data_IF_264876845892
#
_entry.id   IF_264876845892
#
_cell.length_a   1.000
_cell.length_b   1.000
_cell.length_c   1.000
_cell.angle_alpha   90.00
_cell.angle_beta   90.00
_cell.angle_gamma   90.00
#
_symmetry.space_group_name_H-M   'P 1'
#
loop_
_entity.id
_entity.type
_entity.pdbx_description
1 polymer ?
#
# COMPACT_ATOMS: atom_id res chain seq x y z
N UNK A 1 -3.32 -47.72 -28.42
CA UNK A 1 -2.43 -46.05 -28.27
C UNK A 1 -3.35 -45.01 -28.06
N UNK A 2 -4.69 -44.84 -28.27
CA UNK A 2 -4.94 -43.42 -28.40
C UNK A 2 -5.77 -43.24 -26.26
N UNK A 3 -5.31 -43.81 -25.73
CA UNK A 3 -5.63 -43.85 -24.24
C UNK A 3 -4.30 -43.05 -23.55
N UNK A 4 -3.32 -42.72 -24.01
CA UNK A 4 -2.16 -42.15 -23.32
C UNK A 4 -1.94 -40.79 -23.34
N UNK A 5 -2.87 -40.25 -24.59
CA UNK A 5 -2.80 -38.97 -25.08
C UNK A 5 -3.48 -37.81 -24.72
N UNK A 6 -4.79 -38.89 -24.19
CA UNK A 6 -6.08 -37.98 -23.50
C UNK A 6 -5.78 -37.52 -22.52
N UNK A 7 -4.80 -38.65 -21.57
CA UNK A 7 -4.46 -38.16 -20.56
C UNK A 7 -3.71 -37.34 -19.38
N UNK A 8 -2.49 -37.20 -20.61
CA UNK A 8 -1.57 -36.14 -21.16
C UNK A 8 -2.44 -34.35 -21.23
N UNK A 9 -3.25 -34.49 -22.17
CA UNK A 9 -3.60 -33.41 -22.26
C UNK A 9 -5.25 -32.82 -21.47
N UNK A 10 -5.08 -33.58 -20.70
CA UNK A 10 -6.11 -33.06 -19.25
C UNK A 10 -5.27 -32.52 -18.27
N UNK A 11 -4.33 -33.19 -18.07
CA UNK A 11 -3.55 -32.72 -17.09
C UNK A 11 -2.51 -31.61 -17.07
N UNK A 12 -2.08 -31.12 -18.40
CA UNK A 12 -1.79 -30.22 -18.89
C UNK A 12 -2.84 -29.10 -18.97
N UNK A 13 -4.12 -29.58 -18.87
CA UNK A 13 -5.65 -28.11 -18.93
C UNK A 13 -5.97 -27.99 -17.67
N UNK A 14 -5.69 -28.92 -16.39
CA UNK A 14 -5.52 -28.28 -14.97
C UNK A 14 -4.39 -27.81 -14.66
N UNK A 15 -2.67 -27.85 -14.85
CA UNK A 15 -2.21 -27.29 -14.39
C UNK A 15 -2.50 -26.01 -15.32
N UNK A 16 -2.40 -25.68 -16.17
CA UNK A 16 -2.82 -24.45 -16.92
C UNK A 16 -4.06 -23.29 -16.31
N UNK A 17 -5.12 -24.60 -15.92
CA UNK A 17 -6.43 -23.27 -15.08
C UNK A 17 -5.83 -22.95 -13.85
N UNK A 18 -4.85 -24.25 -12.85
CA UNK A 18 -4.68 -23.25 -11.64
C UNK A 18 -3.36 -22.78 -11.64
N UNK A 19 -2.52 -22.39 -12.63
CA UNK A 19 -1.70 -21.24 -13.10
C UNK A 19 -2.55 -20.60 -13.39
N UNK A 20 -3.16 -19.95 -14.35
CA UNK A 20 -4.04 -19.04 -14.28
C UNK A 20 -4.80 -18.45 -12.94
N UNK A 21 -5.37 -19.10 -12.28
CA UNK A 21 -5.91 -19.03 -11.07
C UNK A 21 -5.08 -18.11 -9.86
N UNK A 22 -3.90 -18.47 -9.85
CA UNK A 22 -2.59 -18.13 -8.82
C UNK A 22 -2.47 -17.22 -9.43
N UNK A 23 -2.01 -16.29 -10.85
CA UNK A 23 -1.72 -15.16 -11.49
C UNK A 23 -2.67 -14.08 -11.09
N UNK A 24 -3.97 -14.15 -11.09
CA UNK A 24 -5.26 -13.39 -10.46
C UNK A 24 -5.69 -12.93 -9.07
N UNK A 25 -4.96 -13.30 -8.32
CA UNK A 25 -5.02 -13.11 -6.95
C UNK A 25 -4.32 -12.11 -6.39
N UNK A 26 -4.54 -11.17 -5.62
CA UNK A 26 -4.11 -10.15 -4.80
C UNK A 26 -2.96 -10.99 -3.41
N UNK A 27 -2.35 -10.78 -3.31
CA UNK A 27 -1.55 -11.56 -1.90
C UNK A 27 -1.70 -10.25 -0.68
N UNK A 28 -2.62 -9.77 -0.45
CA UNK A 28 -3.29 -8.78 0.50
C UNK A 28 -3.47 -9.71 2.17
N UNK A 29 -3.01 -9.12 3.13
CA UNK A 29 -2.73 -9.73 4.26
C UNK A 29 -3.14 -9.35 5.38
N UNK A 30 -4.48 -9.54 5.95
CA UNK A 30 -5.20 -8.51 6.77
C UNK A 30 -4.65 -8.17 8.22
N UNK A 31 -4.53 -7.19 8.56
CA UNK A 31 -3.93 -6.04 9.94
C UNK A 31 -2.87 -5.42 9.56
N UNK A 32 -2.15 -5.58 10.10
CA UNK A 32 -0.52 -5.09 9.99
C UNK A 32 0.21 -6.31 10.08
N UNK A 33 1.33 -6.11 9.40
CA UNK A 33 2.66 -7.22 9.65
C UNK A 33 3.27 -7.54 11.06
N UNK A 34 3.02 -8.81 11.01
CA UNK A 34 3.70 -8.96 12.06
C UNK A 34 5.68 -9.01 12.35
N UNK A 35 5.72 -8.05 12.73
CA UNK A 35 7.40 -7.98 12.80
C UNK A 35 8.01 -8.65 13.74
N UNK A 36 9.12 -9.71 13.63
CA UNK A 36 9.36 -10.60 14.77
C UNK A 36 10.92 -10.09 14.99
N UNK A 37 11.95 -9.66 13.76
CA UNK A 37 13.12 -9.31 14.26
C UNK A 37 13.39 -7.89 14.15
N UNK A 38 14.17 -7.78 15.24
CA UNK A 38 14.03 -6.33 16.15
C UNK A 38 14.56 -5.07 15.21
N UNK A 39 15.00 -5.39 14.02
CA UNK A 39 15.72 -4.42 13.33
C UNK A 39 14.58 -3.99 12.05
N UNK A 40 13.19 -5.22 12.00
CA UNK A 40 11.88 -4.52 11.73
C UNK A 40 11.19 -3.69 12.45
N UNK A 41 11.48 -4.31 13.95
CA UNK A 41 10.33 -3.67 14.38
C UNK A 41 11.15 -1.73 14.63
N UNK A 42 12.37 -1.63 14.68
CA UNK A 42 13.15 -0.54 14.99
C UNK A 42 12.56 0.56 13.21
N UNK A 43 12.53 -0.17 12.37
CA UNK A 43 12.65 0.45 10.62
C UNK A 43 10.98 0.76 11.23
N UNK A 44 10.23 -0.16 11.49
CA UNK A 44 8.57 0.04 11.44
C UNK A 44 8.47 1.17 12.17
N UNK A 45 8.83 1.55 13.58
CA UNK A 45 8.77 2.73 14.46
C UNK A 45 9.39 3.99 14.02
N UNK A 46 10.68 4.17 13.32
CA UNK A 46 10.67 5.13 12.67
C UNK A 46 10.66 5.46 11.64
N UNK A 47 9.37 4.89 10.40
CA UNK A 47 8.31 5.10 9.89
C UNK A 47 7.29 5.69 10.59
N UNK A 48 6.65 5.14 11.22
CA UNK A 48 5.77 5.31 11.85
C UNK A 48 6.01 7.10 12.79
N UNK A 49 7.31 7.73 13.36
CA UNK A 49 7.57 8.35 13.65
C UNK A 49 8.01 9.62 13.00
N UNK A 50 8.50 9.07 12.28
CA UNK A 50 9.23 10.29 10.49
C UNK A 50 8.09 10.46 9.72
N UNK A 51 7.42 9.92 9.73
CA UNK A 51 6.17 9.87 8.84
C UNK A 51 4.62 9.66 9.40
N UNK A 52 4.81 10.61 10.83
CA UNK A 52 3.67 10.20 11.36
C UNK A 52 2.18 11.19 11.38
N UNK A 53 2.22 11.59 9.62
CA UNK A 53 1.39 12.34 9.48
C UNK A 53 0.43 11.29 9.10
N UNK A 54 0.46 10.71 8.16
CA UNK A 54 0.46 9.16 8.45
C UNK A 54 -0.95 8.27 9.50
N UNK A 55 -0.61 8.69 10.47
CA UNK A 55 -1.03 7.53 11.74
C UNK A 55 -1.78 8.59 12.44
N UNK A 56 -2.24 9.81 11.96
CA UNK A 56 -3.17 11.05 12.61
C UNK A 56 -4.58 10.52 12.54
N UNK A 57 -5.45 10.55 13.85
CA UNK A 57 -6.81 10.12 13.81
C UNK A 57 -7.75 11.06 12.59
N UNK A 58 -7.45 12.04 12.09
CA UNK A 58 -8.07 12.26 11.26
C UNK A 58 -7.64 11.87 9.79
N UNK A 59 -7.10 10.83 9.59
CA UNK A 59 -6.64 9.69 8.22
C UNK A 59 -8.13 9.40 8.03
N UNK A 60 -8.28 9.31 6.99
CA UNK A 60 -9.41 8.48 6.50
C UNK A 60 -8.70 7.62 5.23
N UNK A 61 -7.75 7.47 4.72
CA UNK A 61 -7.21 6.77 3.68
C UNK A 61 -5.89 6.65 3.95
N UNK A 62 -5.28 5.68 3.74
CA UNK A 62 -3.57 5.58 3.92
C UNK A 62 -3.15 4.24 3.33
N UNK A 63 -2.29 4.59 2.14
CA UNK A 63 -0.90 3.89 2.20
C UNK A 63 0.39 4.09 2.56
N UNK A 64 0.77 3.51 2.83
CA UNK A 64 2.39 3.38 2.93
C UNK A 64 3.17 2.34 2.15
N UNK A 65 4.05 3.39 1.72
CA UNK A 65 4.94 2.32 0.09
C UNK A 65 6.51 2.89 1.40
N UNK A 66 6.79 1.47 1.31
CA UNK A 66 8.08 1.30 2.04
C UNK A 66 8.82 0.23 0.53
N UNK A 67 9.82 1.02 -0.21
CA UNK A 67 10.43 0.61 -1.23
C UNK A 67 11.64 -0.14 -0.73
N UNK A 68 12.16 -0.86 -1.41
CA UNK A 68 13.33 -1.72 -0.82
C UNK A 68 14.44 -0.86 -0.80
N UNK A 69 15.09 0.42 -1.88
CA UNK A 69 16.18 1.25 -2.12
C UNK A 69 15.65 2.92 -2.17
N UNK A 70 14.64 3.47 -1.86
CA UNK A 70 13.94 4.68 -2.22
C UNK A 70 13.56 5.02 -1.03
N UNK A 71 12.79 6.28 -0.87
CA UNK A 71 12.80 7.08 0.40
C UNK A 71 11.12 6.45 0.72
N UNK A 72 10.78 5.79 1.87
CA UNK A 72 9.52 5.29 2.43
C UNK A 72 8.57 6.89 2.39
N UNK A 73 6.93 6.28 1.90
CA UNK A 73 6.42 7.68 1.71
C UNK A 73 5.40 7.20 2.45
N UNK A 74 3.78 8.28 3.39
CA UNK A 74 2.98 7.79 3.24
C UNK A 74 1.86 8.98 2.29
N UNK A 75 0.99 8.36 1.64
CA UNK A 75 0.43 9.21 0.49
C UNK A 75 -1.38 9.16 1.59
N UNK A 76 -2.01 10.15 1.58
CA UNK A 76 -4.00 9.38 2.13
C UNK A 76 -4.41 10.60 2.08
N UNK A 77 -6.06 10.20 2.42
CA UNK A 77 -6.60 11.50 2.61
C UNK A 77 -6.84 11.68 4.27
N UNK A 78 -7.09 12.98 4.85
CA UNK A 78 -7.40 13.39 5.66
C UNK A 78 -8.54 14.45 5.80
N UNK A 79 -9.26 14.10 7.09
CA UNK A 79 -10.51 15.02 7.16
C UNK A 79 -10.12 16.10 7.87
N UNK A 80 -10.52 17.35 7.45
CA UNK A 80 -9.99 18.67 7.80
C UNK A 80 -11.47 19.47 8.70
N UNK A 81 -11.73 20.40 9.68
CA UNK A 81 -12.59 21.40 9.99
C UNK A 81 -13.35 22.25 8.49
N UNK A 82 -12.53 21.90 7.17
CA UNK A 82 -12.89 22.61 6.06
C UNK A 82 -13.22 21.58 4.96
N UNK A 83 -13.27 20.26 5.23
CA UNK A 83 -13.68 19.43 3.97
C UNK A 83 -12.46 18.54 3.92
N UNK A 84 -11.93 17.88 2.76
CA UNK A 84 -10.98 17.02 2.93
C UNK A 84 -9.68 17.48 2.09
N UNK A 85 -8.66 16.61 2.82
CA UNK A 85 -7.26 17.29 2.45
C UNK A 85 -6.43 16.00 1.89
N UNK A 86 -5.61 15.82 0.67
CA UNK A 86 -5.00 14.82 0.49
C UNK A 86 -3.59 15.21 0.97
N UNK A 87 -2.79 14.43 1.70
CA UNK A 87 -1.35 14.10 1.60
C UNK A 87 -0.41 13.66 1.24
N UNK A 88 0.87 14.04 1.35
CA UNK A 88 1.65 13.10 1.25
C UNK A 88 3.10 13.48 2.39
N UNK A 89 3.28 12.43 2.95
CA UNK A 89 4.56 12.55 4.09
C UNK A 89 5.97 11.88 3.32
N UNK A 90 7.13 12.18 2.93
CA UNK A 90 7.87 11.29 2.58
C UNK A 90 9.13 11.48 3.50
N UNK A 91 10.06 10.65 3.16
CA UNK A 91 10.57 10.84 4.26
C UNK A 91 11.89 11.36 3.50
N UNK A 92 13.15 12.06 3.60
CA UNK A 92 14.58 12.61 2.62
C UNK A 92 14.99 11.77 2.08
N UNK A 93 15.50 10.62 2.59
CA UNK A 93 16.17 9.34 1.92
C UNK A 93 15.42 7.56 2.39
N UNK A 94 15.75 6.68 2.21
CA UNK A 94 15.62 5.11 2.49
C UNK A 94 15.71 5.55 4.24
N UNK A 95 14.75 5.17 5.10
CA UNK A 95 15.36 4.99 6.54
C UNK A 95 16.21 3.79 6.85
N UNK A 96 15.98 2.42 6.27
CA UNK A 96 16.69 1.82 6.38
C UNK A 96 18.05 1.66 6.52
N UNK A 97 19.04 2.49 5.48
CA UNK A 97 20.27 3.04 5.44
C UNK A 97 20.16 4.17 5.86
N UNK A 98 19.10 4.81 5.95
CA UNK A 98 19.84 5.90 7.32
C UNK A 98 20.23 6.09 8.51
N UNK A 99 19.14 4.94 9.33
CA UNK A 99 19.45 4.35 10.17
C UNK A 99 20.49 3.29 10.48
N UNK A 100 21.01 2.71 9.30
CA UNK A 100 22.01 2.05 9.47
C UNK A 100 21.64 0.55 10.39
N UNK A 101 20.41 0.07 9.55
CA UNK A 101 20.27 -0.94 10.04
C UNK A 101 20.70 -2.63 10.14
N UNK A 102 21.44 -2.33 8.62
CA UNK A 102 21.97 -3.09 8.14
C UNK A 102 23.43 -3.14 8.43
N UNK A 103 23.96 -2.43 8.88
CA UNK A 103 25.27 -2.03 9.59
C UNK A 103 25.49 -2.27 10.87
N UNK A 104 26.32 -2.74 11.42
CA UNK A 104 27.59 -2.78 12.96
C UNK A 104 28.04 -1.85 13.31
N UNK A 105 28.37 -1.08 11.80
CA UNK A 105 29.13 0.59 12.28
C UNK A 105 28.06 1.54 12.93
N UNK A 106 28.44 1.80 14.29
CA UNK A 106 27.70 2.68 15.31
C UNK A 106 28.09 4.24 14.93
N UNK A 107 28.68 4.28 14.25
CA UNK A 107 28.74 5.69 13.41
C UNK A 107 27.41 5.70 12.29
N UNK A 108 27.41 4.68 11.22
CA UNK A 108 26.25 5.30 10.82
C UNK A 108 24.55 5.36 11.60
N UNK A 109 24.68 5.07 12.45
CA UNK A 109 23.25 4.83 12.90
C UNK A 109 22.59 6.36 13.12
N UNK A 110 22.25 7.00 12.60
CA UNK A 110 21.19 7.91 12.82
C UNK A 110 20.26 8.00 13.82
N UNK A 111 20.25 9.05 14.58
CA UNK A 111 18.91 8.85 15.31
C UNK A 111 17.45 9.26 14.83
N UNK A 112 16.13 8.56 14.73
CA UNK A 112 15.24 8.94 13.52
C UNK A 112 14.39 10.21 13.75
N UNK A 113 14.54 10.56 15.55
CA UNK A 113 13.54 11.68 15.94
C UNK A 113 14.36 13.07 15.15
N UNK A 114 15.78 12.90 14.93
CA UNK A 114 15.90 14.04 14.15
C UNK A 114 15.99 14.27 12.50
N UNK A 115 15.35 12.89 11.61
CA UNK A 115 15.08 13.31 10.33
C UNK A 115 13.40 13.91 10.36
N UNK A 116 13.45 15.30 9.92
CA UNK A 116 12.17 15.63 8.80
C UNK A 116 12.09 15.30 7.79
N UNK A 117 10.76 14.94 7.74
CA UNK A 117 10.03 14.58 6.56
C UNK A 117 9.62 15.44 5.99
N UNK A 118 9.20 15.46 4.52
CA UNK A 118 8.57 16.43 3.72
C UNK A 118 7.27 16.47 3.65
N UNK A 119 6.52 16.96 4.12
CA UNK A 119 4.92 17.29 3.62
C UNK A 119 4.36 18.34 2.84
N UNK A 120 4.04 17.48 1.78
CA UNK A 120 2.80 18.01 0.76
C UNK A 120 1.24 17.88 1.25
N UNK A 121 0.63 18.78 1.27
CA UNK A 121 -0.74 19.01 1.72
C UNK A 121 -1.71 19.40 0.56
N UNK A 122 -3.22 19.54 -0.02
CA UNK A 122 -3.65 19.86 -1.14
C UNK A 122 -5.30 20.01 -0.59
N UNK A 123 -5.95 20.56 -0.69
CA UNK A 123 -7.39 20.55 -0.54
C UNK A 123 -8.09 19.06 -1.42
N UNK A 124 -9.16 18.65 -1.41
CA UNK A 124 -9.69 17.58 -2.59
C UNK A 124 -11.03 17.81 -1.97
N UNK A 125 -12.17 17.55 -3.04
CA UNK A 125 -13.69 17.44 -2.79
C UNK A 125 -14.05 16.60 -2.59
N UNK A 126 -15.28 16.79 -1.39
CA UNK A 126 -15.96 16.18 -0.57
C UNK A 126 -16.21 14.43 -1.59
N UNK A 127 -16.59 14.95 -2.25
CA UNK A 127 -17.26 13.66 -3.53
C UNK A 127 -15.90 12.59 -3.89
N UNK A 128 -14.85 13.49 -4.29
CA UNK A 128 -13.64 12.63 -4.41
C UNK A 128 -13.02 11.74 -3.54
N UNK A 129 -12.76 12.18 -1.88
CA UNK A 129 -12.35 12.16 -0.89
C UNK A 129 -13.38 10.69 -0.80
N UNK A 130 -14.96 10.48 -0.48
CA UNK A 130 -15.33 9.41 -0.48
C UNK A 130 -15.62 8.25 -1.50
N UNK A 131 -15.47 8.57 -2.39
CA UNK A 131 -14.87 7.68 -3.97
C UNK A 131 -14.08 7.13 -3.63
N UNK A 132 -12.92 7.87 -3.30
CA UNK A 132 -11.83 6.88 -2.45
C UNK A 132 -11.34 5.95 -1.61
N UNK A 133 -12.03 6.24 -0.75
CA UNK A 133 -12.57 5.41 0.60
C UNK A 133 -13.34 4.51 0.33
N UNK A 134 -14.54 4.82 -0.44
CA UNK A 134 -15.64 3.51 -1.25
C UNK A 134 -14.25 2.55 -1.94
N UNK A 135 -13.50 2.94 -2.70
CA UNK A 135 -12.52 2.00 -3.50
C UNK A 135 -11.74 1.49 -2.59
N UNK A 136 -11.24 1.48 -1.77
CA UNK A 136 -9.81 0.93 -0.64
C UNK A 136 -10.93 -0.03 -0.05
N UNK A 137 -12.83 0.57 0.91
CA UNK A 137 -13.46 -0.32 1.45
C UNK A 137 -13.48 -1.55 0.57
N UNK A 138 -13.77 -1.31 -0.74
CA UNK A 138 -14.00 -2.59 -1.76
C UNK A 138 -12.92 -3.13 -1.67
N UNK A 139 -12.49 -3.18 -2.16
CA UNK A 139 -10.65 -3.57 -2.33
C UNK A 139 -10.59 -4.74 -0.84
N UNK A 140 -10.41 -3.80 0.55
CA UNK A 140 -9.91 -4.00 1.71
C UNK A 140 -11.18 -5.33 2.11
N UNK A 141 -12.59 -5.36 1.72
CA UNK A 141 -13.63 -6.40 2.26
C UNK A 141 -13.45 -7.27 1.54
N UNK A 142 -13.12 -7.57 0.23
CA UNK A 142 -13.57 -8.68 -0.48
C UNK A 142 -12.39 -9.62 -0.18
N UNK A 143 -12.99 -10.71 0.46
CA UNK A 143 -11.78 -11.77 1.19
C UNK A 143 -11.41 -12.64 -0.23
N UNK A 144 -11.61 -12.34 -1.54
CA UNK A 144 -10.62 -13.16 -2.99
C UNK A 144 -9.78 -12.37 -2.76
N UNK A 145 -9.35 -11.21 -2.25
CA UNK A 145 -8.17 -10.49 -2.32
C UNK A 145 -7.21 -10.69 -1.32
N UNK A 146 -7.50 -11.92 -0.61
CA UNK A 146 -6.35 -12.30 0.64
C UNK A 146 -5.77 -13.63 0.43
N UNK A 147 -4.46 -13.66 0.03
CA UNK A 147 -3.88 -14.78 -0.03
C UNK A 147 -3.71 -15.53 1.36
N UNK A 148 -3.73 -17.16 1.65
CA UNK A 148 -3.80 -18.08 2.75
C UNK A 148 -2.28 -18.32 3.40
N UNK A 149 -1.36 -18.27 2.53
CA UNK A 149 -0.36 -18.63 2.75
C UNK A 149 0.52 -17.39 1.98
N UNK A 150 1.71 -16.38 2.92
CA UNK A 150 2.18 -15.51 2.48
C UNK A 150 3.61 -16.04 1.52
N UNK A 151 4.02 -16.05 0.36
CA UNK A 151 5.01 -15.76 -0.32
C UNK A 151 5.92 -14.59 0.12
N UNK A 152 7.18 -15.53 0.28
CA UNK A 152 8.25 -14.02 0.96
C UNK A 152 8.59 -13.99 -0.73
N UNK A 153 8.35 -12.54 -0.96
CA UNK A 153 9.14 -11.71 -1.89
C UNK A 153 10.17 -11.02 -1.25
N UNK A 154 11.48 -11.53 -1.73
CA UNK A 154 12.88 -10.46 -1.52
C UNK A 154 12.70 -9.76 -2.22
N UNK A 155 13.52 -8.44 -2.09
CA UNK A 155 13.56 -7.53 -2.42
C UNK A 155 12.69 -6.53 -3.34
N UNK A 156 10.79 -6.71 -2.93
CA UNK A 156 10.18 -6.33 -3.23
C UNK A 156 9.48 -4.48 -2.49
N UNK A 157 8.73 -4.08 -2.93
CA UNK A 157 8.07 -2.80 -2.37
C UNK A 157 7.11 -3.53 -1.56
N UNK A 158 7.18 -3.11 -0.47
CA UNK A 158 5.51 -3.45 0.47
C UNK A 158 4.98 -2.19 0.54
N UNK A 159 3.73 -2.30 0.88
CA UNK A 159 2.77 -1.54 0.78
C UNK A 159 1.66 -1.70 2.04
N UNK A 160 1.33 -0.78 2.49
CA UNK A 160 0.14 -1.28 3.42
C UNK A 160 -0.72 -0.15 3.64
N UNK A 161 -1.46 -0.76 3.45
CA UNK A 161 -3.37 -0.04 3.51
C UNK A 161 -3.66 0.22 4.02
N UNK A 162 -4.69 1.53 4.46
CA UNK A 162 -5.61 1.50 5.63
C UNK A 162 -7.12 2.22 5.13
N UNK A 163 -7.76 2.14 5.51
CA UNK A 163 -9.10 3.22 5.26
C UNK A 163 -9.96 3.20 7.00
N UNK A 164 -10.69 3.95 7.71
CA UNK A 164 -10.95 4.28 8.63
C UNK A 164 -12.58 5.04 7.69
N UNK A 165 -14.04 4.22 8.68
CA UNK A 165 -15.33 4.90 7.94
C UNK A 165 -16.12 5.28 9.26
N UNK A 166 -16.07 4.45 10.38
CA UNK A 166 -16.58 5.00 11.66
C UNK A 166 -15.28 5.67 12.48
N UNK A 167 -15.86 6.33 13.74
CA UNK A 167 -14.35 6.30 14.75
C UNK A 167 -14.28 5.03 15.24
N UNK A 168 -14.52 4.15 15.01
CA UNK A 168 -14.07 2.41 15.06
C UNK A 168 -13.97 1.71 14.63
N UNK A 169 -14.45 1.71 12.90
CA UNK A 169 -14.39 0.88 11.93
C UNK A 169 -12.58 0.85 11.39
N UNK A 170 -11.50 0.37 11.68
CA UNK A 170 -10.63 0.38 10.57
C UNK A 170 -10.18 -0.68 9.83
N UNK A 171 -10.03 -0.99 8.45
CA UNK A 171 -9.42 -1.77 7.75
C UNK A 171 -8.33 -1.78 7.80
N UNK A 172 -7.42 -2.38 7.65
CA UNK A 172 -5.56 -2.64 7.74
C UNK A 172 -5.26 -3.50 7.03
N UNK A 173 -4.32 -4.06 5.54
CA UNK A 173 -3.93 -4.51 5.32
C UNK A 173 -2.50 -4.65 4.54
N UNK A 174 -1.78 -5.65 4.63
CA UNK A 174 -0.47 -5.10 4.03
C UNK A 174 0.22 -5.89 2.38
N UNK A 175 0.40 -6.31 1.72
CA UNK A 175 1.14 -6.70 0.91
C UNK A 175 2.69 -6.75 0.53
N UNK A 176 3.44 -7.71 -0.04
CA UNK A 176 4.70 -7.93 -0.40
C UNK A 176 4.77 -8.01 -2.03
N UNK A 177 5.27 -7.04 -2.62
CA UNK A 177 4.93 -6.70 -4.15
C UNK A 177 3.49 -6.50 -4.36
N UNK A 178 3.42 -6.84 -5.93
CA UNK A 178 2.04 -6.45 -6.93
C UNK A 178 1.06 -7.35 -6.85
N UNK A 179 -0.24 -6.93 -6.81
CA UNK A 179 -1.33 -8.15 -6.76
C UNK A 179 -2.85 -7.36 -8.06
N UNK A 180 -3.19 -7.74 -8.76
CA UNK A 180 -4.28 -7.21 -10.20
C UNK A 180 -4.96 -5.82 -9.15
N UNK A 181 -5.34 -6.18 -7.80
CA UNK A 181 -5.86 -5.11 -7.35
C UNK A 181 -5.35 -4.07 -6.35
N UNK A 182 -4.57 -4.93 -5.64
CA UNK A 182 -3.68 -4.03 -4.93
C UNK A 182 -2.95 -2.83 -5.94
N UNK A 183 -2.74 -3.11 -7.18
CA UNK A 183 -2.01 -2.87 -7.92
C UNK A 183 -2.91 -1.34 -8.09
N UNK A 184 -4.05 -1.58 -8.06
CA UNK A 184 -5.15 -0.56 -8.36
C UNK A 184 -4.97 0.59 -7.29
N UNK A 185 -4.80 0.15 -6.02
CA UNK A 185 -5.20 0.95 -5.30
C UNK A 185 -3.36 1.90 -5.15
N UNK A 186 -2.40 1.11 -5.33
CA UNK A 186 -1.21 1.75 -5.42
C UNK A 186 -0.50 2.88 -6.77
N UNK A 187 -1.71 3.02 -7.25
CA UNK A 187 -1.68 3.79 -8.49
C UNK A 187 -2.60 4.64 -8.20
N UNK A 188 -3.79 4.71 -7.31
CA UNK A 188 -4.50 5.97 -7.08
C UNK A 188 -3.91 6.48 -5.55
N UNK A 189 -3.03 5.80 -4.77
CA UNK A 189 -2.13 6.00 -3.64
C UNK A 189 -1.52 7.18 -4.31
N UNK A 190 -0.49 6.72 -5.22
CA UNK A 190 0.78 7.42 -5.95
C UNK A 190 0.13 8.66 -6.49
N UNK A 191 -1.46 8.46 -7.28
CA UNK A 191 -2.42 9.58 -8.03
C UNK A 191 -2.38 10.60 -6.63
N UNK A 192 -2.43 9.84 -5.76
CA UNK A 192 -2.93 11.37 -4.08
C UNK A 192 -1.55 11.72 -4.17
N UNK A 193 -0.54 11.56 -3.59
CA UNK A 193 0.31 11.81 -3.33
C UNK A 193 1.26 13.03 -4.85
N UNK A 194 0.66 12.56 -5.68
CA UNK A 194 0.82 13.55 -6.58
C UNK A 194 -0.02 14.99 -6.77
N UNK A 195 -1.33 14.86 -6.49
CA UNK A 195 -2.07 15.51 -6.19
C UNK A 195 -1.86 16.81 -5.20
N UNK A 196 -1.32 16.65 -3.92
CA UNK A 196 -0.68 16.95 -2.69
C UNK A 196 0.29 17.86 -3.21
N UNK A 197 1.17 16.97 -4.11
CA UNK A 197 2.77 17.48 -4.96
C UNK A 197 2.27 19.04 -5.67
N UNK A 198 0.92 18.86 -6.21
CA UNK A 198 0.29 20.04 -7.20
C UNK A 198 -0.26 19.98 -8.43
N UNK A 199 0.09 17.89 -8.53
CA UNK A 199 -0.91 17.60 -9.70
C UNK A 199 -2.63 17.84 -9.65
N UNK A 200 -2.99 18.64 -10.91
CA UNK A 200 -4.21 19.03 -11.10
C UNK A 200 -5.15 17.48 -10.45
N UNK A 201 -6.50 18.03 -9.71
CA UNK A 201 -7.37 17.08 -9.55
C UNK A 201 -8.06 16.11 -10.35
N UNK A 202 -8.14 16.26 -11.66
CA UNK A 202 -8.96 16.11 -12.88
C UNK A 202 -7.74 14.51 -13.14
N UNK A 203 -6.44 14.64 -12.84
CA UNK A 203 -5.65 13.39 -12.88
C UNK A 203 -5.52 12.45 -12.14
N UNK A 204 -6.07 12.75 -10.56
CA UNK A 204 -6.47 11.57 -9.33
C UNK A 204 -7.77 11.20 -9.91
N UNK A 205 -8.93 11.85 -10.24
CA UNK A 205 -9.83 11.92 -10.65
C UNK A 205 -10.04 10.52 -11.57
N UNK A 206 -8.31 10.83 -12.78
CA UNK A 206 -8.91 9.88 -13.98
C UNK A 206 -8.21 8.35 -13.42
N UNK A 207 -7.41 8.69 -12.49
CA UNK A 207 -6.20 7.42 -11.72
C UNK A 207 -7.54 6.47 -11.16
N UNK A 208 -8.46 7.11 -10.34
CA UNK A 208 -9.91 6.60 -9.41
C UNK A 208 -11.07 5.63 -10.55
N UNK A 209 -11.20 6.59 -11.92
CA UNK A 209 -12.03 6.11 -12.57
C UNK A 209 -11.30 4.46 -13.45
N UNK A 210 -10.48 4.65 -13.77
CA UNK A 210 -9.76 3.86 -14.47
C UNK A 210 -9.74 2.33 -13.05
N UNK A 211 -9.18 2.60 -11.97
CA UNK A 211 -9.13 1.74 -11.12
C UNK A 211 -10.35 1.15 -11.09
N UNK A 212 -11.57 1.88 -10.60
CA UNK A 212 -12.73 1.01 -10.61
C UNK A 212 -13.69 0.30 -11.34
N UNK A 213 -12.91 0.51 -13.06
CA UNK A 213 -13.28 -0.06 -14.07
C UNK A 213 -12.52 -0.93 -14.07
N UNK A 214 -11.26 -1.51 -13.90
CA UNK A 214 -10.19 -2.55 -13.86
C UNK A 214 -11.31 -3.32 -12.87
N UNK A 215 -11.82 -2.93 -11.31
CA UNK A 215 -12.12 -3.61 -10.21
C UNK A 215 -13.84 -3.86 -10.55
N UNK A 216 -13.91 -3.61 -11.37
CA UNK A 216 -15.79 -3.83 -12.12
C UNK A 216 -16.81 -3.06 -11.21
N UNK A 217 -16.28 -1.59 -10.62
CA UNK A 217 -17.00 -0.33 -9.78
C UNK A 217 -17.61 0.08 -10.33
#
# INVERSE_FOLDING_TARGET
>A
MLSRIAIATVFLLFFARSAANAADRDHLQRGEEKLTADFEIKHDRAIRHVLSRGWRQDVVVRMVDIPAFEAESVAGIARTANGYTAFETAAPGNLWYELGLGSDDPKRKKDYRRIKPRLHERSLSEALAARIAALWRRVLTDPRNYWKDPALYMDTNQFTYHVSFLPHERLTAYVDGWGPHSEQLIWVGRAMANHAKGAPEKDLIKAVKKAEAKLGI
#
